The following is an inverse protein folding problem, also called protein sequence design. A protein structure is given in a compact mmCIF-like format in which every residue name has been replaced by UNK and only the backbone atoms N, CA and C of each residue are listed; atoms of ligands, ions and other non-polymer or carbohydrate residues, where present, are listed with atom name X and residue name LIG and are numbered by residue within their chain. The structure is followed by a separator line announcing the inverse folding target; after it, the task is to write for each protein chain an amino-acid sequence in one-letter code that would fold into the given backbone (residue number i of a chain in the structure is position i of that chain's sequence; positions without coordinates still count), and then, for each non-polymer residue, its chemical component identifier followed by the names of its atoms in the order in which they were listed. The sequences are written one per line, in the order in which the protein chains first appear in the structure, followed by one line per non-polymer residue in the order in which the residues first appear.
data_IF_139330560182
#
_entry.id   IF_139330560182
#
_cell.length_a   1.000
_cell.length_b   1.000
_cell.length_c   1.000
_cell.angle_alpha   90.00
_cell.angle_beta   90.00
_cell.angle_gamma   90.00
#
_symmetry.space_group_name_H-M   'P 1'
#
loop_
_entity.id
_entity.type
_entity.pdbx_description
1 polymer ?
#
# COMPACT_ATOMS: atom_id res chain seq x y z
N UNK A 1 -0.95 -5.33 -24.63
CA UNK A 1 0.08 -6.39 -24.42
C UNK A 1 0.79 -5.36 -22.78
N UNK A 2 0.62 -4.68 -22.90
CA UNK A 2 1.32 -3.49 -21.70
C UNK A 2 0.54 -4.13 -20.41
N UNK A 3 -0.74 -4.63 -20.09
CA UNK A 3 -1.61 -4.98 -19.17
C UNK A 3 -0.89 -6.60 -18.48
N UNK A 4 -0.43 -7.21 -19.51
CA UNK A 4 -0.32 -8.68 -19.03
C UNK A 4 1.17 -8.60 -18.65
N UNK A 5 1.95 -7.30 -19.54
CA UNK A 5 3.50 -7.14 -19.11
C UNK A 5 3.37 -6.60 -17.75
N UNK A 6 2.89 -5.88 -17.26
CA UNK A 6 2.68 -5.24 -15.91
C UNK A 6 2.40 -6.73 -14.73
N UNK A 7 1.32 -7.30 -15.30
CA UNK A 7 0.61 -8.35 -13.96
C UNK A 7 1.77 -9.25 -14.22
N UNK A 8 2.89 -9.30 -15.38
CA UNK A 8 4.08 -10.40 -14.81
C UNK A 8 5.06 -9.72 -14.26
N UNK A 9 4.93 -8.53 -14.41
CA UNK A 9 6.24 -7.89 -13.64
C UNK A 9 6.14 -7.54 -12.31
N UNK A 10 4.48 -7.16 -11.60
CA UNK A 10 4.15 -6.85 -10.26
C UNK A 10 4.30 -8.76 -9.53
N UNK A 11 3.37 -9.63 -10.43
CA UNK A 11 3.92 -10.62 -10.17
C UNK A 11 5.54 -11.76 -9.84
N UNK A 12 6.32 -10.61 -10.89
CA UNK A 12 8.04 -11.33 -10.37
C UNK A 12 8.48 -10.57 -9.65
N UNK A 13 8.27 -9.79 -8.68
CA UNK A 13 8.58 -8.75 -7.78
C UNK A 13 7.64 -8.81 -6.55
N UNK A 14 8.16 -8.75 -5.22
CA UNK A 14 7.22 -7.89 -4.09
C UNK A 14 7.34 -6.69 -3.77
N UNK A 15 6.89 -6.31 -4.67
CA UNK A 15 6.77 -4.57 -4.10
C UNK A 15 5.87 -4.58 -3.04
N UNK A 16 6.11 -3.41 -2.58
CA UNK A 16 5.44 -3.52 -0.83
C UNK A 16 4.19 -2.14 -1.09
N UNK A 17 4.96 -1.04 -1.76
CA UNK A 17 4.18 -0.15 -2.01
C UNK A 17 4.52 0.41 -3.55
N UNK A 18 3.50 1.02 -4.14
CA UNK A 18 3.72 1.84 -5.33
C UNK A 18 2.97 2.98 -5.68
N UNK A 19 2.97 3.42 -6.68
CA UNK A 19 2.39 4.52 -7.33
C UNK A 19 2.41 5.19 -8.79
N UNK A 20 1.21 4.63 -9.46
CA UNK A 20 1.02 5.19 -10.57
C UNK A 20 0.56 6.34 -10.68
N UNK A 21 1.05 7.47 -11.87
CA UNK A 21 1.23 9.05 -12.32
C UNK A 21 0.01 9.25 -13.03
N UNK A 22 -0.85 10.05 -12.98
CA UNK A 22 -2.01 10.59 -13.93
C UNK A 22 -1.85 12.05 -14.01
N UNK A 23 -2.57 12.60 -14.90
CA UNK A 23 -2.72 13.81 -15.10
C UNK A 23 -4.74 13.98 -15.43
N UNK A 24 -4.94 15.12 -14.91
CA UNK A 24 -6.63 15.51 -15.05
C UNK A 24 -7.26 15.83 -13.85
N UNK A 25 -6.63 16.07 -12.78
CA UNK A 25 -6.89 16.36 -11.15
C UNK A 25 -5.47 16.87 -10.42
N UNK A 26 -5.64 17.17 -9.11
CA UNK A 26 -4.67 17.61 -8.27
C UNK A 26 -4.69 17.13 -7.30
N UNK A 27 -4.46 15.49 -6.71
CA UNK A 27 -5.26 14.36 -5.80
C UNK A 27 -4.70 13.47 -5.32
N UNK A 28 -4.17 13.10 -4.52
CA UNK A 28 -3.43 11.29 -4.19
C UNK A 28 -5.14 10.55 -4.18
N UNK A 29 -5.09 9.90 -4.83
CA UNK A 29 -6.37 8.49 -4.95
C UNK A 29 -6.00 7.47 -3.92
N UNK A 30 -6.26 6.72 -3.34
CA UNK A 30 -6.59 5.14 -2.46
C UNK A 30 -7.88 4.64 -2.64
N UNK A 31 -7.54 3.28 -2.75
CA UNK A 31 -8.26 2.37 -3.21
C UNK A 31 -9.56 2.37 -1.77
N UNK A 32 -10.68 2.06 -2.12
CA UNK A 32 -10.81 1.18 -3.31
C UNK A 32 -11.23 2.13 -4.64
N UNK A 33 -11.48 1.96 -5.92
CA UNK A 33 -11.37 2.63 -6.82
C UNK A 33 -12.80 2.10 -7.62
N UNK A 34 -13.36 0.59 -6.83
CA UNK A 34 -14.63 0.16 -7.46
C UNK A 34 -15.10 -0.46 -5.87
N UNK A 35 -16.52 -0.04 -5.98
CA UNK A 35 -17.19 -0.53 -5.25
C UNK A 35 -18.11 -1.52 -5.63
N UNK A 36 -17.98 -2.64 -4.35
CA UNK A 36 -19.50 -4.25 -4.69
C UNK A 36 -20.45 -3.82 -5.43
N UNK A 37 -21.64 -2.21 -5.00
CA UNK A 37 -22.88 -1.86 -5.35
C UNK A 37 -22.83 -1.22 -6.60
N UNK A 38 -21.59 -0.77 -7.05
CA UNK A 38 -21.52 0.22 -8.18
C UNK A 38 -21.60 1.14 -8.19
N UNK A 39 -21.96 1.54 -6.96
CA UNK A 39 -22.23 3.02 -6.63
C UNK A 39 -21.01 3.64 -6.45
N UNK A 40 -20.99 5.35 -6.59
CA UNK A 40 -20.11 6.11 -5.99
C UNK A 40 -20.64 7.49 -4.81
N UNK A 41 -18.96 8.30 -4.46
CA UNK A 41 -19.57 9.12 -4.02
C UNK A 41 -20.02 8.78 -2.05
N UNK A 42 -19.28 8.08 -1.79
CA UNK A 42 -19.40 7.53 -0.72
C UNK A 42 -17.89 6.72 0.04
N UNK A 43 -17.26 6.80 0.64
CA UNK A 43 -16.04 6.52 1.31
C UNK A 43 -15.82 4.55 0.90
N UNK A 44 -15.83 3.78 0.74
CA UNK A 44 -15.54 2.35 0.82
C UNK A 44 -13.79 1.63 1.11
N UNK A 45 -13.51 1.81 2.56
CA UNK A 45 -12.28 1.39 2.88
C UNK A 45 -11.61 0.25 2.61
N UNK A 46 -10.64 0.12 2.76
CA UNK A 46 -9.87 -1.04 2.56
C UNK A 46 -10.05 -1.24 3.44
N UNK A 47 -9.46 -2.71 3.93
CA UNK A 47 -8.57 -3.58 5.01
C UNK A 47 -7.67 -2.72 5.64
N UNK A 48 -6.68 -1.98 4.54
CA UNK A 48 -5.55 -1.45 5.22
C UNK A 48 -5.68 -0.04 4.82
N UNK A 49 -6.65 0.50 5.03
CA UNK A 49 -7.57 1.76 4.62
C UNK A 49 -6.68 3.13 5.31
N UNK A 50 -5.94 2.30 6.58
CA UNK A 50 -5.17 3.91 7.54
C UNK A 50 -3.63 4.04 7.30
N UNK A 51 -3.32 2.61 6.06
CA UNK A 51 -1.50 2.57 6.16
C UNK A 51 -2.40 3.22 4.50
N UNK A 52 -3.26 3.08 3.58
CA UNK A 52 -3.12 4.05 2.52
C UNK A 52 -3.63 4.87 2.61
N UNK A 53 -4.54 5.49 3.70
CA UNK A 53 -4.48 7.16 3.70
C UNK A 53 -2.88 7.87 4.73
N UNK A 54 -2.28 7.09 5.06
CA UNK A 54 -1.34 7.41 5.34
C UNK A 54 0.30 7.36 4.31
N UNK A 55 -0.25 6.76 3.35
CA UNK A 55 0.79 6.90 2.14
C UNK A 55 0.18 7.95 1.04
N UNK A 56 -1.00 8.27 0.89
CA UNK A 56 -1.65 9.77 0.27
C UNK A 56 -1.40 10.41 0.63
N UNK A 57 -1.47 10.47 2.16
CA UNK A 57 -1.08 11.84 2.73
C UNK A 57 0.31 12.08 2.76
N UNK A 58 1.62 11.35 2.56
CA UNK A 58 2.79 11.62 2.88
C UNK A 58 3.44 12.19 1.45
N UNK A 59 2.62 11.97 0.29
CA UNK A 59 2.83 12.70 -0.86
C UNK A 59 2.13 13.96 -0.79
N UNK A 60 0.77 13.72 -0.66
CA UNK A 60 -0.24 15.29 -1.06
C UNK A 60 0.65 16.35 -0.12
N UNK A 61 0.97 15.91 1.64
CA UNK A 61 1.61 17.20 2.30
C UNK A 61 3.30 17.18 1.49
N UNK A 62 3.91 16.94 0.73
CA UNK A 62 4.97 17.03 0.13
C UNK A 62 4.52 17.84 -1.07
N UNK A 63 3.24 18.17 -1.52
CA UNK A 63 3.17 18.76 -2.34
C UNK A 63 2.59 19.92 -2.37
N UNK A 64 3.10 20.92 -2.56
CA UNK A 64 2.04 22.33 -2.36
C UNK A 64 0.94 22.42 -2.90
N UNK A 65 0.79 22.14 -4.16
CA UNK A 65 -0.35 22.14 -4.39
C UNK A 65 -2.21 21.46 -4.21
N UNK A 66 -1.65 19.93 -4.04
CA UNK A 66 -2.27 19.19 -3.62
C UNK A 66 -2.82 19.69 -2.08
N UNK A 67 -1.74 19.65 -1.28
CA UNK A 67 -2.45 20.12 0.34
C UNK A 67 -2.76 21.35 0.78
N UNK A 68 -3.30 22.67 -0.79
CA UNK A 68 -3.57 23.62 -0.36
C UNK A 68 -4.99 23.53 -1.09
N UNK A 69 -5.25 21.76 -1.79
CA UNK A 69 -6.12 21.36 -2.19
C UNK A 69 -7.66 22.19 -1.31
N UNK A 70 -8.44 22.91 -2.04
CA UNK A 70 -10.20 23.11 -1.17
C UNK A 70 -11.23 21.80 -2.24
N UNK A 71 -10.82 21.08 -3.13
CA UNK A 71 -11.48 20.29 -3.12
C UNK A 71 -11.69 18.32 -3.03
N UNK A 72 -10.70 18.39 -2.39
CA UNK A 72 -10.04 17.46 -1.96
C UNK A 72 -9.56 17.76 -0.19
N UNK A 73 -10.15 17.01 0.52
CA UNK A 73 -9.51 17.49 2.11
C UNK A 73 -8.48 16.64 2.06
N UNK A 74 -7.22 17.05 2.78
CA UNK A 74 -5.86 17.39 2.92
C UNK A 74 -5.06 16.58 1.35
N UNK A 75 -5.71 16.54 0.18
CA UNK A 75 -5.03 16.71 -0.66
C UNK A 75 -5.06 15.38 -0.94
N UNK A 76 -6.11 14.34 -0.65
CA UNK A 76 -6.37 13.40 -0.79
C UNK A 76 -8.30 12.63 -1.11
N UNK A 77 -7.71 11.22 -1.61
CA UNK A 77 -9.49 10.67 -1.86
C UNK A 77 -9.62 9.84 -2.14
N UNK A 78 -10.78 9.17 -1.46
CA UNK A 78 -10.69 7.18 -1.93
C UNK A 78 -11.55 7.14 -3.46
N UNK A 79 -11.21 6.24 -4.11
CA UNK A 79 -11.31 6.00 -5.59
C UNK A 79 -12.90 6.41 -5.50
N UNK A 80 -13.46 5.36 -4.65
CA UNK A 80 -15.01 5.36 -4.57
C UNK A 80 -15.86 6.65 -4.38
N UNK A 81 -15.47 7.30 -3.57
CA UNK A 81 -15.80 8.41 -2.90
C UNK A 81 -15.66 9.66 -4.31
N UNK A 82 -14.32 9.60 -4.88
CA UNK A 82 -14.07 10.63 -6.50
C UNK A 82 -15.50 10.25 -7.19
N UNK A 83 -15.29 8.80 -8.08
CA UNK A 83 -15.56 8.57 -8.63
C UNK A 83 -15.56 6.89 -9.25
N UNK A 84 -16.69 5.98 -9.20
CA UNK A 84 -16.25 4.47 -9.82
C UNK A 84 -15.12 4.19 -10.41
N UNK A 85 -14.32 3.21 -10.26
CA UNK A 85 -13.86 2.88 -11.83
C UNK A 85 -13.26 1.49 -11.17
N UNK A 86 -13.72 0.69 -12.40
CA UNK A 86 -13.37 -1.06 -12.47
C UNK A 86 -12.31 -0.88 -13.56
N UNK A 87 -11.39 -2.23 -12.96
CA UNK A 87 -10.36 -2.83 -13.73
C UNK A 87 -9.58 -1.79 -13.60
N UNK A 88 -9.33 -0.99 -12.71
CA UNK A 88 -7.75 -0.34 -12.47
C UNK A 88 -6.36 -1.29 -11.70
N UNK A 89 -5.39 -0.89 -11.96
CA UNK A 89 -4.44 -1.09 -11.64
C UNK A 89 -4.18 -1.07 -10.44
N UNK A 90 -4.44 -0.09 -10.03
CA UNK A 90 -4.48 0.22 -8.22
C UNK A 90 -4.86 -0.68 -6.98
N UNK A 91 -6.07 -1.23 -7.64
CA UNK A 91 -6.89 -2.00 -6.76
C UNK A 91 -6.90 -3.71 -7.07
N UNK A 92 -5.68 -3.85 -8.76
CA UNK A 92 -5.23 -5.37 -8.80
C UNK A 92 -4.18 -5.39 -8.24
N UNK A 93 -3.44 -4.42 -8.30
CA UNK A 93 -2.06 -4.76 -7.05
C UNK A 93 -2.00 -4.84 -5.97
N UNK A 94 -3.11 -4.44 -5.38
CA UNK A 94 -3.33 -4.75 -3.68
C UNK A 94 -4.46 -5.82 -3.65
N UNK A 95 -5.23 -6.11 -4.47
CA UNK A 95 -5.80 -7.85 -4.22
C UNK A 95 -5.07 -8.63 -4.91
N UNK A 96 -4.06 -8.55 -5.61
CA UNK A 96 -3.36 -10.24 -6.11
C UNK A 96 -1.76 -10.35 -5.76
N UNK A 97 -1.46 -8.99 -5.55
CA UNK A 97 -0.14 -9.41 -4.74
C UNK A 97 0.49 -8.80 -3.33
N UNK A 98 -0.53 -8.30 -3.07
CA UNK A 98 -0.45 -7.37 -1.59
C UNK A 98 0.21 -5.93 -1.89
N UNK A 99 0.92 -5.26 -2.91
CA UNK A 99 1.18 -4.35 -3.27
C UNK A 99 0.08 -2.81 -3.12
N UNK A 100 0.72 -2.15 -2.07
CA UNK A 100 0.00 -0.74 -1.50
C UNK A 100 -0.10 0.04 -2.80
N UNK A 101 -0.51 -0.08 -3.93
CA UNK A 101 -0.30 0.99 -4.75
C UNK A 101 -1.60 2.17 -4.62
N UNK A 102 -1.42 3.41 -4.88
CA UNK A 102 -2.12 4.71 -4.82
C UNK A 102 -1.95 5.28 -6.29
N UNK A 103 -2.83 6.05 -6.81
CA UNK A 103 -2.64 6.71 -7.79
C UNK A 103 -2.86 8.43 -7.63
N UNK A 104 -1.69 9.00 -8.59
CA UNK A 104 -1.29 10.35 -8.47
C UNK A 104 -1.78 11.22 -9.37
N UNK A 105 -2.61 11.88 -9.20
CA UNK A 105 -3.28 13.01 -10.16
C UNK A 105 -1.98 14.66 -9.64
N UNK A 106 -1.65 14.39 -10.97
CA UNK A 106 -0.16 15.99 -10.83
C UNK A 106 -0.86 17.00 -11.66
N UNK A 107 -1.88 16.87 -12.23
CA UNK A 107 -1.94 17.89 -13.12
C UNK A 107 -3.34 17.75 -13.25
N UNK A 108 -3.73 19.73 -12.94
CA UNK A 108 -4.88 20.14 -14.11
C UNK A 108 -4.78 19.08 -15.35
N UNK A 109 -3.83 19.91 -16.68
CA UNK A 109 -3.32 19.70 -17.51
C UNK A 109 -2.79 18.69 -17.82
N UNK A 110 -3.73 17.43 -18.39
CA UNK A 110 -3.32 16.07 -18.86
C UNK A 110 -1.78 16.70 -19.79
N UNK A 111 -1.50 17.41 -20.63
CA UNK A 111 -0.41 17.65 -21.40
C UNK A 111 0.01 19.10 -21.36
N UNK A 112 0.89 19.46 -20.75
CA UNK A 112 1.56 20.69 -19.87
C UNK A 112 2.55 21.09 -21.06
N UNK A 113 2.89 22.04 -21.21
CA UNK A 113 4.01 22.97 -22.32
C UNK A 113 4.92 22.60 -21.91
N UNK A 114 6.22 22.11 -22.37
CA UNK A 114 7.63 21.88 -21.81
C UNK A 114 8.52 22.80 -21.20
N UNK A 115 7.96 23.88 -21.33
CA UNK A 115 7.85 25.46 -20.40
C UNK A 115 7.95 24.65 -18.89
N UNK A 116 6.75 24.26 -19.11
CA UNK A 116 6.33 24.35 -17.48
C UNK A 116 6.68 23.21 -16.73
N UNK A 117 7.67 22.09 -17.20
CA UNK A 117 8.09 20.97 -16.58
C UNK A 117 8.62 21.23 -15.71
N UNK A 118 9.94 22.30 -15.61
CA UNK A 118 10.36 22.74 -14.26
C UNK A 118 9.74 22.60 -13.18
N UNK A 119 8.79 23.33 -13.55
CA UNK A 119 7.34 23.83 -12.39
C UNK A 119 7.06 22.71 -11.27
N UNK A 120 6.25 21.51 -12.12
CA UNK A 120 6.10 20.14 -12.33
C UNK A 120 6.79 19.43 -11.37
N UNK A 121 7.99 19.47 -12.03
CA UNK A 121 8.99 18.39 -10.72
C UNK A 121 9.18 19.30 -9.25
N UNK A 122 9.37 20.70 -9.63
CA UNK A 122 9.71 21.18 -8.12
C UNK A 122 8.68 21.64 -7.45
N UNK A 123 7.45 21.19 -7.93
CA UNK A 123 6.37 20.71 -6.84
C UNK A 123 6.74 19.32 -6.17
N UNK A 124 6.54 18.58 -7.02
CA UNK A 124 6.44 17.05 -6.88
C UNK A 124 7.90 16.20 -6.01
N UNK A 125 8.75 16.91 -6.06
CA UNK A 125 10.42 16.31 -5.54
C UNK A 125 10.36 15.96 -4.60
N UNK A 126 9.62 16.63 -3.57
CA UNK A 126 9.62 16.60 -2.32
C UNK A 126 8.42 15.20 -1.75
N UNK A 127 7.29 15.41 -1.98
CA UNK A 127 6.25 14.39 -2.58
C UNK A 127 6.59 13.09 -2.75
N UNK A 128 7.75 13.20 -3.77
CA UNK A 128 8.22 12.00 -4.67
C UNK A 128 9.09 11.25 -3.33
N UNK A 129 9.86 11.72 -2.64
CA UNK A 129 10.91 11.59 -1.41
C UNK A 129 9.73 11.18 -0.01
N UNK A 130 9.06 11.92 0.29
CA UNK A 130 8.30 11.63 1.11
C UNK A 130 7.45 10.50 1.18
N UNK A 131 7.02 9.94 0.14
CA UNK A 131 6.85 8.62 -0.18
C UNK A 131 7.37 7.84 -0.35
N UNK A 132 8.63 7.40 -0.50
CA UNK A 132 9.69 6.46 -0.66
C UNK A 132 10.11 6.24 0.71
N UNK A 133 10.22 7.60 1.63
CA UNK A 133 10.41 7.51 2.78
C UNK A 133 9.22 6.63 3.74
N UNK A 134 7.68 6.90 3.42
CA UNK A 134 7.19 5.94 3.98
C UNK A 134 6.61 4.97 3.73
N UNK A 135 7.33 4.25 2.44
CA UNK A 135 7.36 2.53 2.21
C UNK A 135 8.40 2.10 3.29
N UNK A 136 9.77 2.85 3.59
CA UNK A 136 10.50 2.42 4.59
C UNK A 136 10.35 2.33 5.87
N UNK A 137 9.16 2.89 6.02
CA UNK A 137 8.76 3.88 7.13
C UNK A 137 8.09 2.63 8.21
N UNK A 138 7.38 2.49 9.08
CA UNK A 138 6.33 1.83 9.90
C UNK A 138 5.80 0.62 9.51
N UNK A 139 6.50 -0.67 9.49
CA UNK A 139 5.75 -1.92 9.01
C UNK A 139 5.82 -2.82 9.59
N UNK A 140 5.72 -4.14 9.30
CA UNK A 140 6.21 -5.57 9.91
C UNK A 140 6.51 -6.68 9.29
N UNK A 141 8.00 -6.68 9.30
CA UNK A 141 9.03 -7.69 8.23
C UNK A 141 9.45 -8.96 8.80
N UNK A 142 9.88 -9.61 8.04
CA UNK A 142 10.45 -11.38 8.90
C UNK A 142 10.63 -11.87 8.18
N UNK A 143 11.22 -13.02 8.00
CA UNK A 143 10.99 -14.20 7.00
C UNK A 143 10.93 -15.51 7.68
N UNK A 144 10.21 -16.08 6.32
CA UNK A 144 9.41 -17.80 6.59
C UNK A 144 10.81 -18.58 6.02
N UNK A 145 11.25 -19.59 7.38
CA UNK A 145 11.98 -20.61 6.65
C UNK A 145 11.76 -22.16 7.40
N UNK A 146 12.12 -22.82 6.88
CA UNK A 146 11.74 -24.04 6.94
C UNK A 146 12.97 -24.49 8.21
N UNK A 147 12.89 -26.34 8.86
CA UNK A 147 14.08 -26.38 9.82
C UNK A 147 15.19 -26.64 9.41
N UNK A 148 15.72 -26.35 8.05
CA UNK A 148 16.62 -26.57 7.45
C UNK A 148 17.33 -25.55 6.51
N UNK A 149 16.65 -24.03 7.10
CA UNK A 149 16.96 -22.22 6.88
C UNK A 149 16.58 -22.37 5.52
N UNK A 150 15.68 -22.78 4.78
CA UNK A 150 15.48 -22.74 3.37
C UNK A 150 14.07 -22.00 3.21
N UNK A 151 13.83 -21.38 2.50
CA UNK A 151 12.60 -20.15 2.15
C UNK A 151 11.28 -20.99 1.79
N UNK A 152 10.04 -20.84 2.25
CA UNK A 152 9.08 -21.10 2.36
C UNK A 152 8.05 -20.40 2.10
N UNK A 153 7.25 -20.73 0.73
CA UNK A 153 6.28 -19.77 -0.32
C UNK A 153 5.20 -19.58 1.09
N UNK A 154 4.18 -18.75 1.03
CA UNK A 154 3.46 -18.97 1.99
C UNK A 154 2.62 -16.79 1.53
N UNK A 155 1.45 -17.26 2.93
CA UNK A 155 0.60 -15.41 3.26
C UNK A 155 1.17 -15.16 4.26
N UNK A 156 1.42 -14.01 4.63
CA UNK A 156 1.31 -13.29 5.87
C UNK A 156 0.20 -12.26 6.21
N UNK A 157 -0.74 -12.90 6.96
CA UNK A 157 -1.47 -12.28 7.69
C UNK A 157 -1.46 -11.43 8.65
N UNK A 158 -2.01 -10.29 8.59
CA UNK A 158 -1.60 -9.43 9.60
C UNK A 158 -3.76 -8.49 10.36
N UNK A 159 -3.76 -8.81 11.41
CA UNK A 159 -4.76 -8.35 12.35
C UNK A 159 -4.72 -7.16 13.41
N UNK A 160 -5.50 -6.17 13.53
CA UNK A 160 -5.25 -4.89 14.40
C UNK A 160 -5.20 -5.86 15.47
N UNK A 161 -4.37 -5.65 17.06
CA UNK A 161 -4.56 -6.10 18.47
C UNK A 161 -5.22 -4.87 18.74
N UNK A 162 -6.68 -4.63 18.97
CA UNK A 162 -7.55 -3.56 19.61
C UNK A 162 -8.11 -4.08 21.08
N UNK A 163 -7.81 -5.63 21.15
CA UNK A 163 -8.38 -6.67 22.61
C UNK A 163 -10.29 -6.44 21.79
N UNK A 164 -10.68 -6.70 20.84
CA UNK A 164 -11.63 -7.05 20.41
C UNK A 164 -11.96 -8.57 20.13
N UNK A 165 -12.96 -9.39 20.48
CA UNK A 165 -12.91 -11.02 20.20
C UNK A 165 -12.84 -11.17 18.70
N UNK A 166 -13.17 -10.26 17.74
CA UNK A 166 -13.08 -10.60 16.13
C UNK A 166 -12.35 -9.08 15.51
N UNK A 167 -10.85 -9.18 15.67
CA UNK A 167 -10.20 -8.31 15.44
C UNK A 167 -9.87 -7.94 14.06
N UNK A 168 -9.66 -6.23 13.48
CA UNK A 168 -10.09 -6.06 11.79
C UNK A 168 -8.65 -6.91 11.07
N UNK A 169 -8.86 -7.96 10.54
CA UNK A 169 -8.42 -8.12 9.26
C UNK A 169 -7.65 -7.27 8.60
N UNK A 170 -6.07 -7.11 8.29
CA UNK A 170 -5.36 -6.93 7.14
C UNK A 170 -5.68 -7.45 5.84
N UNK A 171 -5.14 -7.07 4.50
CA UNK A 171 -4.96 -7.77 3.08
C UNK A 171 -3.59 -8.54 3.98
N UNK A 172 -3.62 -9.85 2.90
CA UNK A 172 -2.31 -10.28 3.33
C UNK A 172 -1.59 -9.92 2.46
N UNK A 173 -0.31 -10.32 2.52
CA UNK A 173 0.97 -10.10 1.76
C UNK A 173 1.90 -11.42 1.60
N UNK A 174 2.21 -11.55 0.28
CA UNK A 174 3.36 -12.91 0.49
C UNK A 174 4.15 -13.15 0.43
N UNK A 175 5.15 -14.09 0.60
CA UNK A 175 6.52 -14.58 1.33
C UNK A 175 7.28 -14.55 0.31
N UNK A 176 8.52 -14.28 0.33
CA UNK A 176 9.49 -14.35 -1.24
C UNK A 176 9.92 -15.53 -1.24
N UNK A 177 9.71 -16.21 -2.19
CA UNK A 177 10.24 -17.79 -2.66
C UNK A 177 11.78 -18.25 -2.65
N UNK A 178 12.47 -17.21 -2.70
CA UNK A 178 14.02 -17.19 -3.02
C UNK A 178 14.79 -16.41 -1.82
N UNK A 179 13.74 -15.99 -0.78
CA UNK A 179 14.50 -15.29 0.54
C UNK A 179 14.06 -16.08 1.82
N UNK A 180 12.49 -15.77 1.84
CA UNK A 180 11.73 -16.27 2.83
C UNK A 180 11.38 -15.07 3.14
N UNK A 181 11.75 -13.54 2.38
CA UNK A 181 11.47 -12.38 3.19
C UNK A 181 10.23 -12.34 2.83
N UNK A 182 9.32 -11.26 4.10
CA UNK A 182 8.01 -10.60 4.12
C UNK A 182 7.92 -9.09 4.03
N UNK A 183 7.25 -8.65 4.13
CA UNK A 183 7.23 -7.10 4.34
C UNK A 183 5.96 -6.42 4.35
N UNK A 184 4.93 -5.90 5.38
CA UNK A 184 4.06 -5.50 5.40
C UNK A 184 3.79 -3.93 5.56
N UNK A 185 3.16 -2.71 5.00
CA UNK A 185 3.28 -1.80 5.12
C UNK A 185 1.86 -1.72 6.28
N UNK A 186 2.41 -0.89 7.63
CA UNK A 186 1.13 -0.51 8.40
C UNK A 186 1.25 0.62 9.11
N UNK A 187 0.41 1.15 9.54
CA UNK A 187 0.59 2.21 10.51
C UNK A 187 0.89 1.78 11.76
N UNK A 188 1.66 2.60 12.75
CA UNK A 188 2.00 2.42 14.13
C UNK A 188 0.44 1.90 15.02
N UNK A 189 1.14 0.71 15.71
CA UNK A 189 0.23 0.04 16.33
C UNK A 189 0.47 -1.07 16.58
N UNK A 190 -0.83 -1.73 17.24
CA UNK A 190 -0.46 -3.51 18.06
C UNK A 190 -1.21 -4.15 16.97
N UNK A 191 -0.15 -5.63 16.46
CA UNK A 191 -0.92 -6.36 15.66
C UNK A 191 -0.64 -7.73 16.29
N UNK A 192 -1.32 -8.68 15.33
CA UNK A 192 -0.64 -10.27 15.67
C UNK A 192 -0.77 -10.58 14.19
N UNK A 193 0.08 -11.84 14.30
CA UNK A 193 0.64 -12.20 12.77
C UNK A 193 0.77 -13.42 12.48
N UNK A 194 -0.08 -14.30 11.62
CA UNK A 194 -0.04 -15.55 11.34
C UNK A 194 0.50 -15.95 9.93
N UNK A 195 1.18 -16.93 9.85
CA UNK A 195 2.13 -16.92 7.92
C UNK A 195 1.14 -18.31 8.03
N UNK A 196 0.78 -18.61 7.03
CA UNK A 196 0.07 -19.84 6.22
C UNK A 196 0.77 -20.39 5.11
N UNK A 197 1.59 -21.19 4.98
CA UNK A 197 2.18 -22.10 3.92
C UNK A 197 1.72 -23.63 3.43
N UNK A 198 2.26 -24.12 2.64
CA UNK A 198 1.99 -25.25 2.48
C UNK A 198 2.54 -26.14 3.58
N UNK A 199 3.36 -25.92 4.41
CA UNK A 199 3.96 -26.82 5.16
C UNK A 199 2.68 -26.70 6.90
N UNK A 200 1.88 -25.83 6.60
CA UNK A 200 1.16 -25.20 7.73
C UNK A 200 0.78 -23.87 7.97
N UNK A 201 0.16 -23.47 9.17
CA UNK A 201 -0.16 -22.40 9.57
C UNK A 201 0.81 -22.15 11.01
N UNK A 202 1.14 -21.35 10.91
CA UNK A 202 2.20 -21.23 12.33
C UNK A 202 1.58 -19.61 12.68
N UNK A 203 1.16 -18.94 13.84
CA UNK A 203 0.51 -17.75 14.64
C UNK A 203 2.01 -17.37 15.38
N UNK A 204 2.45 -16.27 15.43
CA UNK A 204 3.51 -15.72 15.87
C UNK A 204 3.54 -15.52 17.26
N UNK A 205 3.54 -15.95 18.44
CA UNK A 205 3.77 -16.05 19.44
C UNK A 205 4.16 -14.46 19.89
N UNK A 206 2.97 -13.55 20.13
CA UNK A 206 3.26 -12.71 20.66
C UNK A 206 2.42 -10.86 20.16
N UNK A 207 2.25 -10.20 20.71
CA UNK A 207 1.39 -8.98 19.95
C UNK A 207 2.66 -8.41 19.34
N UNK A 208 2.89 -8.19 18.37
CA UNK A 208 4.01 -7.10 17.32
C UNK A 208 3.37 -5.47 17.63
N UNK A 209 4.37 -4.72 18.49
CA UNK A 209 4.27 -3.75 18.30
C UNK A 209 5.15 -2.58 17.35
N UNK A 210 4.30 -2.31 16.50
CA UNK A 210 4.92 -1.37 15.50
C UNK A 210 4.71 0.48 15.61
N UNK A 211 6.09 0.91 15.96
CA UNK A 211 5.88 2.24 16.26
C UNK A 211 6.61 3.29 14.77
N UNK A 212 6.25 4.69 14.92
CA UNK A 212 6.51 5.44 13.87
C UNK A 212 8.46 5.34 13.84
N UNK A 213 8.53 5.38 12.67
CA UNK A 213 9.88 5.73 11.81
C UNK A 213 10.52 4.30 10.87
N UNK A 214 10.72 3.02 11.38
CA UNK A 214 11.21 1.79 11.39
C UNK A 214 10.65 0.75 11.02
N UNK A 215 10.82 -0.25 10.41
CA UNK A 215 9.61 -1.44 10.63
C UNK A 215 9.99 -2.26 11.61
N UNK A 216 9.47 -2.92 11.96
CA UNK A 216 9.56 -3.72 13.27
C UNK A 216 9.51 -5.12 12.80
N UNK A 217 10.78 -5.60 12.73
CA UNK A 217 11.40 -6.94 12.72
C UNK A 217 10.72 -8.17 12.96
N UNK A 218 9.93 -9.12 13.38
CA UNK A 218 9.82 -10.09 13.73
C UNK A 218 10.77 -11.26 14.03
N UNK A 219 11.69 -11.41 13.21
CA UNK A 219 12.98 -12.28 13.16
C UNK A 219 12.35 -13.66 12.07
N UNK A 220 12.91 -14.38 12.52
CA UNK A 220 12.55 -16.14 11.33
C UNK A 220 11.14 -16.55 11.97
N UNK A 221 10.04 -16.56 11.54
CA UNK A 221 9.09 -17.91 11.66
C UNK A 221 9.29 -18.90 10.88
N UNK A 222 9.32 -19.75 11.96
CA UNK A 222 9.50 -21.39 11.51
C UNK A 222 8.29 -22.24 11.14
N UNK A 223 8.61 -22.63 10.11
CA UNK A 223 7.01 -23.64 9.56
C UNK A 223 7.90 -24.99 9.43
#
# INVERSE_FOLDING_TARGET
VEVQAMMKWSASRHFVASANLHGGSIVANYPWDGSSDHRSGYVDPTPDNDSFRALAKAYANGNPDMKASREFKDGITNGVQWYSLYGGMQDWNYLWTGDQEITLELSYRKFPAARDLPGYWKANKKALFNLMEMVRGPSIRGRVLDQADKPVAGKVFVKVSDGSEDPPALHWVPVDVDTGDFFKLVVPGKYTVEVATSQGIVQVDNEVVVMNGRPTDIGIVRV
#
